data_IF_859431172108
#
_entry.id   IF_859431172108
#
_cell.length_a   1.000
_cell.length_b   1.000
_cell.length_c   1.000
_cell.angle_alpha   90.00
_cell.angle_beta   90.00
_cell.angle_gamma   90.00
#
_symmetry.space_group_name_H-M   'P 1'
#
loop_
_entity.id
_entity.type
_entity.pdbx_description
1 polymer ?
#
# COMPACT_ATOMS: atom_id res chain seq x y z
N UNK A 1 2.27 11.71 -6.16
CA UNK A 1 1.51 10.75 -5.19
C UNK A 1 2.08 10.85 -4.17
N UNK A 2 3.47 10.67 -3.84
CA UNK A 2 3.69 10.33 -2.14
C UNK A 2 3.70 11.82 -1.49
N UNK A 3 3.42 13.20 -1.64
CA UNK A 3 3.18 13.85 -0.56
C UNK A 3 2.01 13.81 0.26
N UNK A 4 1.25 13.24 -0.55
CA UNK A 4 -0.31 13.00 0.07
C UNK A 4 -0.78 12.13 1.33
N UNK A 5 0.65 10.70 0.75
CA UNK A 5 0.30 9.69 1.72
C UNK A 5 1.15 9.98 2.78
N UNK A 6 2.01 11.10 3.01
CA UNK A 6 3.07 11.42 4.23
C UNK A 6 2.30 12.29 5.25
N UNK A 7 1.29 13.06 4.63
CA UNK A 7 0.44 14.11 5.09
C UNK A 7 -0.62 13.21 6.06
N UNK A 8 -1.44 12.05 5.48
CA UNK A 8 -1.96 11.57 6.10
C UNK A 8 -1.30 10.57 7.38
N UNK A 9 -0.20 9.87 7.05
CA UNK A 9 0.59 9.14 8.09
C UNK A 9 0.76 9.96 9.26
N UNK A 10 1.14 11.53 8.90
CA UNK A 10 0.98 12.20 10.12
C UNK A 10 -0.27 12.35 11.05
N UNK A 11 -1.41 12.79 9.90
CA UNK A 11 -2.36 12.98 10.57
C UNK A 11 -2.88 11.82 11.73
N UNK A 12 -2.66 10.19 10.80
CA UNK A 12 -3.15 9.37 11.94
C UNK A 12 -2.40 9.02 13.16
N UNK A 13 -0.95 8.90 12.90
CA UNK A 13 0.12 8.37 13.57
C UNK A 13 -0.35 10.12 14.62
N UNK A 14 -0.66 10.69 15.33
CA UNK A 14 -0.96 11.60 16.25
C UNK A 14 -2.25 10.69 17.32
N UNK A 15 -2.95 10.84 16.72
CA UNK A 15 -4.16 10.12 18.02
C UNK A 15 -4.08 8.55 17.74
N UNK A 16 -3.12 8.03 17.41
CA UNK A 16 -2.31 6.61 17.71
C UNK A 16 -1.73 6.69 18.74
N UNK A 17 -0.57 7.45 18.76
CA UNK A 17 0.08 7.75 19.49
C UNK A 17 -0.34 8.33 20.98
N UNK A 18 -1.19 9.02 20.70
CA UNK A 18 -2.01 9.39 22.33
C UNK A 18 -2.36 7.76 22.79
N UNK A 19 -3.22 7.52 22.17
CA UNK A 19 -4.06 6.15 22.56
C UNK A 19 -3.38 4.67 23.30
N UNK A 20 -2.32 4.85 22.66
CA UNK A 20 -0.58 3.88 22.71
C UNK A 20 -0.32 4.41 23.96
N UNK A 21 0.13 5.04 23.93
CA UNK A 21 0.72 6.21 25.54
C UNK A 21 -0.19 6.21 26.62
N UNK A 22 -1.35 6.50 26.37
CA UNK A 22 -2.28 6.64 27.51
C UNK A 22 -2.66 5.22 28.07
N UNK A 23 -2.68 3.96 26.90
CA UNK A 23 -3.07 2.51 27.36
C UNK A 23 -2.13 1.93 28.39
N UNK A 24 -1.14 2.60 27.95
CA UNK A 24 0.30 2.39 28.61
C UNK A 24 -0.03 2.44 30.28
N UNK A 25 0.36 3.79 30.20
CA UNK A 25 -0.33 4.23 31.55
C UNK A 25 -1.21 3.56 32.49
N UNK A 26 -2.37 3.27 31.96
CA UNK A 26 -3.60 2.47 32.58
C UNK A 26 -3.27 1.51 33.31
N UNK A 27 -2.49 0.54 31.91
CA UNK A 27 -1.86 -0.56 32.27
C UNK A 27 -0.91 -0.53 33.40
N UNK A 28 -0.04 0.24 33.78
CA UNK A 28 1.46 0.56 34.41
C UNK A 28 0.63 1.14 35.82
N UNK A 29 -0.32 1.68 35.81
CA UNK A 29 -1.16 2.47 36.98
C UNK A 29 -2.19 1.45 37.63
N UNK A 30 -2.55 0.59 36.78
CA UNK A 30 -3.52 -0.54 37.66
C UNK A 30 -4.80 0.70 37.59
N UNK A 31 -4.82 1.02 36.64
CA UNK A 31 -6.26 1.96 36.73
C UNK A 31 -6.17 2.97 35.46
N UNK A 32 -7.64 3.84 35.06
CA UNK A 32 -7.86 4.64 34.10
C UNK A 32 -7.92 6.29 35.15
N UNK A 33 -8.30 5.92 36.32
CA UNK A 33 -8.27 7.51 37.48
C UNK A 33 -7.14 7.76 37.44
N UNK A 34 -5.78 6.98 38.09
CA UNK A 34 -4.79 6.90 38.29
C UNK A 34 -3.91 8.07 37.14
N UNK A 35 -4.22 6.92 36.27
CA UNK A 35 -3.52 7.75 34.77
C UNK A 35 -4.10 9.15 34.04
N UNK A 36 -5.42 9.42 34.32
CA UNK A 36 -5.70 10.22 34.46
C UNK A 36 -5.35 11.65 35.13
N UNK A 37 -5.31 10.98 36.23
CA UNK A 37 -4.63 11.78 37.18
C UNK A 37 -3.29 12.80 37.32
N UNK A 38 -2.46 11.61 36.90
CA UNK A 38 -0.98 11.79 36.65
C UNK A 38 -0.55 12.82 35.57
N UNK A 39 -1.56 12.06 34.23
CA UNK A 39 -1.65 13.38 32.98
C UNK A 39 -2.15 14.71 33.39
N UNK A 40 -3.16 14.44 34.06
CA UNK A 40 -3.39 16.12 34.81
C UNK A 40 -2.00 17.15 35.58
N UNK A 41 -2.06 16.56 37.00
CA UNK A 41 -0.89 16.71 37.75
C UNK A 41 0.22 17.32 36.89
N UNK A 42 0.94 16.22 35.84
CA UNK A 42 1.46 16.97 34.54
C UNK A 42 1.57 17.96 34.20
N UNK A 43 0.56 18.42 33.70
CA UNK A 43 -0.11 19.67 32.31
C UNK A 43 -0.28 20.90 33.28
N UNK A 44 -0.75 20.58 34.25
CA UNK A 44 -0.43 21.94 35.88
C UNK A 44 0.89 22.15 36.10
N UNK A 45 1.00 21.20 36.49
CA UNK A 45 2.53 21.24 36.93
C UNK A 45 3.76 22.21 36.53
N UNK A 46 3.86 21.73 34.78
CA UNK A 46 4.48 22.28 33.98
C UNK A 46 4.18 23.15 33.32
N UNK A 47 2.95 24.34 33.46
CA UNK A 47 2.18 24.78 32.71
C UNK A 47 2.28 24.81 31.55
N UNK A 48 2.01 23.71 31.19
CA UNK A 48 2.03 23.20 29.30
C UNK A 48 3.24 23.14 29.04
N UNK A 49 4.22 23.15 29.40
CA UNK A 49 5.76 22.86 29.19
C UNK A 49 5.67 21.49 28.78
N UNK A 50 5.07 20.94 29.73
CA UNK A 50 4.96 19.31 28.96
C UNK A 50 4.70 18.80 27.74
N UNK A 51 3.75 19.78 27.35
CA UNK A 51 2.92 19.58 26.07
C UNK A 51 3.56 19.74 24.70
N UNK A 52 4.79 20.76 24.65
CA UNK A 52 6.04 20.55 23.89
C UNK A 52 6.66 19.07 23.71
N UNK A 53 7.20 18.88 24.77
CA UNK A 53 7.81 17.71 25.20
C UNK A 53 6.64 16.09 24.34
N UNK A 54 5.53 16.52 24.93
CA UNK A 54 4.34 15.43 24.81
C UNK A 54 4.15 15.51 23.57
N UNK A 55 4.26 16.12 22.37
CA UNK A 55 3.34 15.99 20.82
C UNK A 55 4.38 15.14 20.17
N UNK A 56 6.22 16.08 20.29
CA UNK A 56 6.55 14.77 19.83
C UNK A 56 7.52 13.72 19.80
N UNK A 57 7.07 13.73 21.13
CA UNK A 57 6.80 12.10 21.66
C UNK A 57 5.69 10.98 21.20
N UNK A 58 4.53 11.34 21.54
CA UNK A 58 2.75 10.86 20.88
C UNK A 58 3.52 10.73 19.65
N UNK A 59 4.07 11.56 18.71
CA UNK A 59 4.26 11.17 16.90
C UNK A 59 5.44 10.66 17.12
N UNK A 60 6.49 10.62 17.54
CA UNK A 60 7.60 9.25 17.68
C UNK A 60 7.30 7.67 18.05
N UNK A 61 6.25 7.66 18.68
CA UNK A 61 5.73 6.54 19.35
C UNK A 61 4.88 5.75 18.13
N UNK A 62 3.55 7.08 18.04
CA UNK A 62 2.96 6.79 16.84
C UNK A 62 3.32 5.96 15.27
N UNK A 63 4.76 6.72 14.73
CA UNK A 63 5.43 6.61 13.76
C UNK A 63 6.12 5.31 13.97
N UNK A 64 6.84 5.03 14.99
CA UNK A 64 7.42 3.85 15.46
C UNK A 64 6.47 2.70 15.21
N UNK A 65 4.89 2.92 16.08
CA UNK A 65 4.19 1.41 15.92
C UNK A 65 3.58 0.98 14.59
N UNK A 66 3.92 2.34 13.74
CA UNK A 66 2.96 2.14 12.50
C UNK A 66 4.83 1.79 11.36
N UNK A 67 5.52 1.64 12.05
CA UNK A 67 6.73 1.09 11.51
C UNK A 67 7.08 -0.51 11.65
N UNK A 68 6.75 -0.47 13.15
CA UNK A 68 7.03 -1.65 13.42
C UNK A 68 5.93 -2.47 12.53
N UNK A 69 4.44 -2.31 12.43
CA UNK A 69 3.64 -2.78 12.11
C UNK A 69 3.70 -3.22 10.71
N UNK A 70 4.33 -2.06 9.91
CA UNK A 70 4.35 -2.53 8.43
C UNK A 70 5.95 -3.39 8.53
N UNK A 71 6.64 -3.22 9.25
CA UNK A 71 7.80 -3.87 9.10
C UNK A 71 7.66 -5.58 9.47
N UNK A 72 6.61 -5.69 10.58
CA UNK A 72 6.14 -7.21 10.81
C UNK A 72 4.93 -7.46 9.96
N UNK A 73 4.28 -6.92 9.05
CA UNK A 73 3.69 -7.22 8.11
C UNK A 73 4.23 -7.23 6.91
N UNK A 74 5.62 -6.42 6.68
CA UNK A 74 6.35 -7.06 5.62
C UNK A 74 6.92 -8.85 5.73
N UNK A 75 7.72 -8.46 7.04
CA UNK A 75 8.28 -9.94 7.67
C UNK A 75 7.24 -10.97 7.42
N UNK A 76 5.87 -11.16 8.00
CA UNK A 76 5.22 -11.99 7.68
C UNK A 76 4.75 -12.39 6.42
N UNK A 77 4.08 -11.08 5.25
CA UNK A 77 4.60 -11.36 4.21
C UNK A 77 5.51 -12.19 3.44
N UNK A 78 6.58 -11.80 4.33
CA UNK A 78 7.80 -12.52 3.22
C UNK A 78 7.82 -14.35 4.03
N UNK A 79 7.47 -14.22 4.82
CA UNK A 79 6.92 -15.97 5.74
C UNK A 79 6.24 -16.63 4.64
N UNK A 80 4.76 -15.84 4.94
CA UNK A 80 3.58 -16.36 4.56
C UNK A 80 3.61 -17.01 3.08
N UNK A 81 5.19 -16.75 1.72
CA UNK A 81 5.45 -17.62 1.07
C UNK A 81 4.19 -17.11 -0.02
N UNK A 82 3.36 -15.79 0.52
CA UNK A 82 2.45 -15.64 -0.30
C UNK A 82 3.39 -14.29 -1.24
N UNK A 83 4.36 -14.49 -1.87
CA UNK A 83 5.29 -13.30 -3.41
C UNK A 83 3.84 -12.99 -3.68
N UNK A 84 4.03 -11.56 -3.29
CA UNK A 84 3.30 -10.28 -3.47
C UNK A 84 3.55 -10.39 -5.48
N UNK A 85 2.38 -11.47 -5.95
CA UNK A 85 2.78 -11.51 -7.47
C UNK A 85 3.68 -10.38 -8.06
N UNK A 86 4.82 -10.47 -8.99
CA UNK A 86 5.54 -9.67 -9.87
C UNK A 86 4.49 -8.57 -10.29
N UNK A 87 3.03 -8.62 -10.24
CA UNK A 87 2.62 -7.56 -10.99
C UNK A 87 2.53 -6.25 -10.74
N UNK A 88 2.71 -6.04 -9.33
CA UNK A 88 3.05 -4.22 -9.13
C UNK A 88 4.60 -3.95 -9.73
N UNK A 89 5.54 -4.82 -9.79
CA UNK A 89 7.15 -4.61 -10.58
C UNK A 89 6.43 -4.41 -12.28
N UNK A 90 5.79 -4.91 -12.87
CA UNK A 90 5.35 -4.79 -14.39
C UNK A 90 4.07 -4.08 -13.87
N UNK A 91 3.91 -2.75 -13.12
CA UNK A 91 2.49 -1.65 -13.63
C UNK A 91 3.72 -0.89 -13.19
N UNK A 92 4.78 -0.70 -12.40
CA UNK A 92 6.20 0.03 -12.58
C UNK A 92 6.66 0.12 -13.55
N UNK A 93 7.42 -0.78 -14.60
CA UNK A 93 7.69 -0.83 -15.41
C UNK A 93 6.63 -0.55 -16.55
N UNK A 94 5.60 -0.56 -16.53
CA UNK A 94 4.43 0.06 -17.36
C UNK A 94 4.14 1.47 -17.02
N UNK A 95 5.01 2.79 -16.79
CA UNK A 95 4.77 4.11 -17.33
C UNK A 95 5.37 4.15 -18.95
N UNK A 96 4.33 4.35 -19.60
CA UNK A 96 4.79 4.26 -21.29
C UNK A 96 5.71 5.58 -21.36
N UNK A 97 6.91 5.29 -20.75
CA UNK A 97 7.65 6.45 -22.14
C UNK A 97 7.70 6.21 -23.34
N UNK A 98 7.09 7.56 -24.05
CA UNK A 98 7.18 7.40 -25.23
C UNK A 98 7.45 6.54 -26.37
N UNK A 99 6.78 6.34 -26.65
CA UNK A 99 7.54 4.81 -27.87
C UNK A 99 8.31 5.65 -29.10
N UNK A 100 9.26 5.98 -28.67
CA UNK A 100 10.65 6.49 -29.03
C UNK A 100 11.62 5.19 -29.76
N UNK A 101 11.25 4.45 -30.85
CA UNK A 101 11.72 3.26 -31.26
C UNK A 101 11.12 2.08 -30.97
N UNK A 102 11.02 1.33 -31.69
CA UNK A 102 10.94 0.18 -32.72
C UNK A 102 10.97 -1.47 -31.47
N UNK A 103 9.74 -1.31 -30.37
CA UNK A 103 9.42 -2.65 -30.11
C UNK A 103 9.24 -3.51 -30.83
N UNK A 104 9.91 -4.41 -31.10
CA UNK A 104 9.29 -5.82 -32.20
C UNK A 104 7.73 -5.99 -31.90
N UNK A 105 7.17 -5.51 -32.77
CA UNK A 105 5.97 -6.09 -32.84
C UNK A 105 5.28 -7.61 -31.97
N UNK A 106 6.06 -8.39 -31.96
CA UNK A 106 5.98 -9.79 -31.65
C UNK A 106 6.19 -9.62 -29.74
N UNK A 107 6.86 -8.85 -29.37
CA UNK A 107 7.02 -8.34 -27.47
C UNK A 107 5.76 -7.75 -27.04
N UNK A 108 5.04 -7.46 -28.17
CA UNK A 108 3.46 -6.60 -27.77
C UNK A 108 2.48 -7.33 -27.83
N UNK A 109 2.61 -8.56 -28.82
CA UNK A 109 1.75 -9.35 -28.90
C UNK A 109 1.44 -10.46 -27.90
N UNK A 110 3.07 -10.42 -27.62
CA UNK A 110 3.10 -11.38 -26.07
C UNK A 110 2.94 -10.79 -25.13
N UNK A 111 2.92 -9.92 -24.78
CA UNK A 111 2.56 -9.24 -23.30
C UNK A 111 0.89 -9.37 -23.63
N UNK A 112 0.46 -8.81 -24.32
CA UNK A 112 -1.30 -9.28 -24.49
C UNK A 112 -1.76 -10.62 -23.89
N UNK A 113 -0.84 -11.38 -24.81
CA UNK A 113 -1.29 -12.81 -24.70
C UNK A 113 -1.13 -13.38 -22.95
N UNK A 114 -0.44 -13.03 -22.31
CA UNK A 114 0.08 -12.91 -21.25
C UNK A 114 -0.92 -12.33 -20.06
N UNK A 115 -1.30 -11.22 -20.41
CA UNK A 115 -2.62 -10.73 -19.82
C UNK A 115 -3.85 -11.46 -19.83
N UNK A 116 -4.10 -11.77 -21.37
CA UNK A 116 -5.50 -12.56 -21.11
C UNK A 116 -5.41 -13.71 -20.79
N UNK A 117 -4.21 -14.47 -20.44
CA UNK A 117 -4.07 -16.02 -19.67
C UNK A 117 -4.11 -15.56 -18.47
N UNK A 118 -3.84 -14.40 -17.47
CA UNK A 118 -3.72 -14.07 -16.18
C UNK A 118 -4.80 -13.96 -16.06
N UNK A 119 -5.96 -12.84 -16.82
CA UNK A 119 -7.29 -12.46 -16.61
C UNK A 119 -8.07 -14.00 -16.66
N UNK A 120 -8.04 -14.63 -17.54
CA UNK A 120 -8.55 -16.04 -17.82
C UNK A 120 -8.70 -16.81 -16.37
N UNK A 121 -7.28 -16.93 -15.76
CA UNK A 121 -6.97 -18.04 -14.62
C UNK A 121 -7.77 -17.15 -13.61
N UNK A 122 -7.95 -16.10 -13.22
CA UNK A 122 -8.75 -15.23 -12.49
C UNK A 122 -10.13 -15.28 -12.70
N UNK A 123 -10.81 -15.94 -13.37
CA UNK A 123 -12.13 -16.24 -13.82
C UNK A 123 -12.88 -15.25 -14.76
N UNK A 124 -12.05 -14.17 -14.89
CA UNK A 124 -12.73 -12.94 -15.97
C UNK A 124 -13.50 -13.10 -17.05
N UNK A 125 -14.54 -12.87 -17.45
CA UNK A 125 -15.04 -13.24 -19.33
C UNK A 125 -14.04 -12.73 -19.86
N UNK A 126 -14.22 -13.04 -21.15
CA UNK A 126 -13.31 -12.42 -22.36
C UNK A 126 -14.28 -11.13 -22.52
N UNK A 127 -15.21 -10.40 -22.54
CA UNK A 127 -15.97 -9.39 -22.93
C UNK A 127 -15.23 -8.24 -21.48
N UNK A 128 -15.11 -9.03 -20.45
CA UNK A 128 -14.34 -7.89 -19.28
C UNK A 128 -13.09 -7.61 -19.46
N UNK A 129 -12.28 -8.89 -20.22
CA UNK A 129 -11.19 -8.30 -20.75
C UNK A 129 -10.57 -7.73 -21.76
N UNK A 130 -11.61 -7.61 -22.97
CA UNK A 130 -11.91 -6.77 -24.03
C UNK A 130 -11.94 -5.42 -23.17
N UNK A 131 -13.02 -5.20 -22.74
CA UNK A 131 -13.01 -3.48 -21.98
C UNK A 131 -12.09 -3.13 -21.50
N UNK A 132 -11.10 -3.83 -20.41
CA UNK A 132 -9.94 -3.41 -19.75
C UNK A 132 -8.46 -3.57 -20.90
N UNK A 133 -8.57 -4.09 -21.31
CA UNK A 133 -7.41 -3.81 -22.53
C UNK A 133 -7.82 -2.69 -23.71
N UNK A 134 -8.91 -2.33 -24.16
CA UNK A 134 -9.82 -1.27 -24.26
C UNK A 134 -9.30 -0.09 -24.05
N UNK A 135 -9.98 0.04 -22.35
CA UNK A 135 -9.87 1.18 -21.56
C UNK A 135 -8.07 1.40 -21.55
N UNK A 136 -7.16 0.80 -21.69
CA UNK A 136 -5.69 0.85 -21.44
C UNK A 136 -5.14 1.55 -23.32
N UNK A 137 -6.05 1.73 -24.09
CA UNK A 137 -5.46 2.05 -25.48
C UNK A 137 -5.26 0.65 -26.21
N UNK A 138 -5.30 -0.09 -25.85
CA UNK A 138 -4.88 -1.70 -26.81
C UNK A 138 -6.13 -1.48 -28.15
N UNK A 139 -5.51 -1.96 -29.30
CA UNK A 139 -6.39 -1.88 -30.35
C UNK A 139 -6.58 -3.18 -30.34
N UNK A 140 -8.38 -3.09 -30.60
CA UNK A 140 -8.86 -4.36 -31.11
C UNK A 140 -8.79 -5.59 -31.90
N UNK A 141 -7.92 -4.43 -32.93
CA UNK A 141 -7.02 -5.98 -33.96
C UNK A 141 -5.49 -6.78 -33.19
N UNK A 142 -5.15 -5.94 -32.15
CA UNK A 142 -4.20 -6.25 -31.57
C UNK A 142 -4.48 -7.53 -30.38
N UNK A 143 -6.00 -7.51 -29.62
CA UNK A 143 -6.82 -8.13 -28.92
C UNK A 143 -6.77 -10.06 -29.57
N UNK A 144 -7.16 -9.29 -30.95
CA UNK A 144 -7.35 -10.42 -32.00
C UNK A 144 -6.29 -11.39 -32.40
N UNK A 145 -5.29 -10.12 -32.33
CA UNK A 145 -4.03 -11.30 -32.59
C UNK A 145 -3.91 -12.43 -31.82
N UNK A 146 -3.23 -11.75 -30.74
CA UNK A 146 -2.82 -12.32 -29.10
C UNK A 146 -3.66 -13.31 -28.69
N UNK A 147 -5.04 -13.38 -29.31
CA UNK A 147 -6.04 -14.64 -29.06
C UNK A 147 -5.38 -15.82 -29.93
N UNK A 148 -5.49 -15.55 -31.07
CA UNK A 148 -4.78 -15.93 -32.08
C UNK A 148 -3.45 -17.24 -31.78
N UNK A 149 -2.89 -16.60 -30.87
CA UNK A 149 -1.63 -17.19 -30.58
C UNK A 149 -1.70 -18.19 -29.35
N UNK A 150 -2.78 -17.40 -29.23
CA UNK A 150 -2.96 -18.36 -27.42
C UNK A 150 -3.55 -19.85 -28.16
N UNK A 151 -4.39 -19.49 -29.25
CA UNK A 151 -5.39 -20.60 -29.69
C UNK A 151 -4.04 -21.79 -30.33
N UNK A 152 -2.69 -21.64 -30.93
CA UNK A 152 -2.44 -22.10 -31.96
C UNK A 152 -1.32 -22.67 -30.75
N UNK A 153 -0.76 -22.03 -29.65
CA UNK A 153 -0.29 -22.54 -28.83
C UNK A 153 -0.26 -22.94 -26.97
N UNK A 154 -1.39 -23.41 -27.10
CA UNK A 154 -2.08 -24.31 -26.35
C UNK A 154 -2.23 -25.96 -26.18
#
# INVERSE_FOLDING_TARGET
>A
MQQNNIRIIAALGFPIGVVTVFFSLVLFTGGVGNALSLVFVSILCTLGVALIFWVPFCTGVGMLVVFLMLALYRQLRRAAGTTVPPLERLADATQPDEPTGGVSRNAYHQAVADYIRKARAKGYSDSQIDSRLAARGWEINDIAQARRLLAVGG
#
